data_IF_485884314289
#
_entry.id   IF_485884314289
#
_cell.length_a   1.000
_cell.length_b   1.000
_cell.length_c   1.000
_cell.angle_alpha   90.00
_cell.angle_beta   90.00
_cell.angle_gamma   90.00
#
_symmetry.space_group_name_H-M   'P 1'
#
loop_
_entity.id
_entity.type
_entity.pdbx_description
1 polymer ?
#
# COMPACT_ATOMS: atom_id res chain seq x y z
N UNK A 1 4.74 -17.70 -15.35
CA UNK A 1 4.71 -16.21 -14.93
C UNK A 1 5.21 -15.84 -14.00
N UNK A 2 6.65 -15.71 -13.34
CA UNK A 2 6.79 -16.21 -12.34
C UNK A 2 6.97 -15.01 -11.50
N UNK A 3 5.81 -14.92 -10.74
CA UNK A 3 5.34 -13.70 -9.77
C UNK A 3 6.36 -13.63 -8.55
N UNK A 4 7.63 -13.47 -8.84
CA UNK A 4 8.61 -13.78 -7.91
C UNK A 4 8.64 -12.47 -6.85
N UNK A 5 8.10 -12.75 -5.19
CA UNK A 5 8.13 -12.02 -4.60
C UNK A 5 9.28 -11.62 -4.17
N UNK A 6 9.48 -10.40 -3.37
CA UNK A 6 10.49 -9.87 -2.90
C UNK A 6 10.20 -9.68 -1.31
N UNK A 7 11.46 -9.20 -0.60
CA UNK A 7 11.20 -8.99 0.59
C UNK A 7 11.62 -7.46 0.35
N UNK A 8 11.04 -6.70 1.37
CA UNK A 8 11.38 -5.62 1.29
C UNK A 8 11.17 -4.92 2.90
N UNK A 9 11.69 -4.82 3.42
CA UNK A 9 12.28 -3.96 5.28
C UNK A 9 11.16 -5.45 6.09
N UNK A 10 11.52 -6.38 5.44
CA UNK A 10 11.08 -7.54 6.37
C UNK A 10 9.95 -8.08 5.92
N UNK A 11 8.92 -7.86 5.21
CA UNK A 11 7.88 -8.05 4.43
C UNK A 11 7.76 -8.86 2.83
N UNK A 12 7.21 -9.76 2.65
CA UNK A 12 7.41 -10.59 1.33
C UNK A 12 6.13 -10.14 0.96
N UNK A 13 6.15 -8.91 -0.62
CA UNK A 13 5.44 -8.65 -1.13
C UNK A 13 5.49 -9.29 -2.48
N UNK A 14 3.91 -9.28 -3.25
CA UNK A 14 3.76 -9.94 -4.64
C UNK A 14 3.21 -9.06 -5.64
N UNK A 15 3.67 -8.39 -6.93
CA UNK A 15 3.30 -8.23 -7.48
C UNK A 15 1.40 -8.55 -7.87
N UNK A 16 0.51 -7.81 -7.72
CA UNK A 16 -0.64 -8.31 -7.89
C UNK A 16 -0.83 -7.88 -9.39
N UNK A 17 -1.18 -6.59 -9.88
CA UNK A 17 -2.17 -6.20 -10.99
C UNK A 17 -1.42 -4.60 -10.89
N UNK A 18 -1.99 -3.82 -11.72
CA UNK A 18 -1.75 -2.12 -11.52
C UNK A 18 -3.44 -1.86 -11.63
N UNK A 19 -3.75 -0.07 -10.99
CA UNK A 19 -5.23 -0.65 -11.40
C UNK A 19 -5.66 -0.11 -12.41
N UNK A 20 -6.62 -0.60 -12.71
CA UNK A 20 -7.54 -0.02 -13.90
C UNK A 20 -8.67 0.42 -14.35
N UNK A 21 -9.43 0.68 -15.05
CA UNK A 21 -9.98 2.45 -15.25
C UNK A 21 -11.34 1.50 -14.46
N UNK A 22 -11.50 0.15 -14.04
CA UNK A 22 -12.38 -0.41 -12.93
C UNK A 22 -12.52 0.02 -11.89
N UNK A 23 -11.44 0.15 -11.57
CA UNK A 23 -11.34 0.64 -10.03
C UNK A 23 -11.50 2.03 -9.31
N UNK A 24 -12.74 2.87 -10.76
CA UNK A 24 -12.82 3.72 -10.49
C UNK A 24 -11.86 5.36 -10.36
N UNK A 25 -12.00 6.58 -10.31
CA UNK A 25 -11.07 8.04 -10.34
C UNK A 25 -10.38 7.57 -9.22
N UNK A 26 -9.45 8.17 -9.47
CA UNK A 26 -7.89 8.60 -8.61
C UNK A 26 -8.07 9.12 -7.29
N UNK A 27 -9.47 9.67 -7.01
CA UNK A 27 -9.71 9.89 -5.56
C UNK A 27 -10.47 8.88 -5.28
N UNK A 28 -11.40 8.20 -5.88
CA UNK A 28 -12.38 7.14 -5.21
C UNK A 28 -10.75 5.88 -4.91
N UNK A 29 -9.83 5.78 -6.07
CA UNK A 29 -8.71 4.77 -5.15
C UNK A 29 -7.60 5.35 -4.12
N UNK A 30 -7.67 6.30 -4.14
CA UNK A 30 -6.73 7.48 -2.90
C UNK A 30 -7.79 7.19 -1.51
N UNK A 31 -9.51 6.69 -1.85
CA UNK A 31 -9.85 6.89 -0.52
C UNK A 31 -10.14 5.26 -0.04
N UNK A 32 -9.79 4.76 -0.60
CA UNK A 32 -9.89 3.09 -0.90
C UNK A 32 -8.08 2.83 0.31
N UNK A 33 -7.40 3.56 -0.16
CA UNK A 33 -5.65 3.51 0.41
C UNK A 33 -5.86 4.51 2.05
N UNK A 34 -5.61 3.13 3.26
CA UNK A 34 -5.12 3.85 4.01
C UNK A 34 -3.51 3.34 4.88
N UNK A 35 -3.29 4.44 5.71
CA UNK A 35 -1.96 3.92 6.58
C UNK A 35 -1.91 2.94 7.57
N UNK A 36 -0.97 2.10 6.91
CA UNK A 36 -1.01 1.00 8.01
C UNK A 36 0.25 1.60 9.16
N UNK A 37 0.25 1.90 10.19
CA UNK A 37 0.82 2.26 11.16
C UNK A 37 1.57 0.86 12.03
N UNK A 38 1.17 -0.28 11.67
CA UNK A 38 1.81 -1.99 12.01
C UNK A 38 2.46 -1.74 10.69
N UNK A 39 2.70 -1.76 9.34
CA UNK A 39 4.03 -2.02 8.97
C UNK A 39 4.87 -0.96 8.83
N UNK A 40 4.54 0.83 9.48
CA UNK A 40 5.56 1.97 9.26
C UNK A 40 6.27 2.10 8.25
N UNK A 41 6.17 1.74 6.75
CA UNK A 41 6.68 2.15 6.13
C UNK A 41 6.33 3.62 5.39
N UNK A 42 6.78 4.03 5.61
CA UNK A 42 6.65 6.14 5.38
C UNK A 42 8.03 6.27 4.93
N UNK A 43 8.41 7.20 4.10
CA UNK A 43 9.39 7.84 3.75
C UNK A 43 9.36 9.01 4.93
N UNK A 44 8.23 10.05 4.96
CA UNK A 44 8.21 10.61 6.17
C UNK A 44 8.36 10.62 7.47
N UNK A 45 8.92 10.79 8.50
CA UNK A 45 9.24 11.25 9.95
C UNK A 45 8.36 11.04 10.62
N UNK A 46 7.27 10.16 10.71
CA UNK A 46 6.34 10.02 11.23
C UNK A 46 6.80 9.15 13.08
N UNK A 47 6.45 9.29 13.87
CA UNK A 47 6.49 8.64 15.32
C UNK A 47 6.44 7.46 15.28
N UNK A 48 5.29 6.79 14.62
CA UNK A 48 5.06 4.85 13.89
C UNK A 48 5.70 4.95 13.29
N UNK A 49 6.86 5.56 12.30
CA UNK A 49 7.69 5.02 11.10
C UNK A 49 8.83 3.98 11.66
N UNK A 50 8.59 2.58 11.34
CA UNK A 50 9.50 1.54 11.61
C UNK A 50 10.72 1.20 10.29
N UNK A 51 9.85 1.16 9.67
CA UNK A 51 11.21 1.16 8.32
C UNK A 51 11.02 2.77 7.28
N UNK A 52 12.32 2.35 6.92
CA UNK A 52 12.53 3.73 5.89
C UNK A 52 11.78 3.56 4.72
N UNK A 53 10.87 3.95 3.65
CA UNK A 53 10.48 3.70 2.57
C UNK A 53 11.00 4.60 1.66
N UNK A 54 11.89 3.78 0.53
CA UNK A 54 11.75 4.34 -0.37
C UNK A 54 11.11 4.20 -1.51
N UNK A 55 10.43 4.93 -2.65
CA UNK A 55 9.96 4.63 -3.63
C UNK A 55 10.27 4.02 -4.97
N UNK A 56 11.74 4.65 -4.78
CA UNK A 56 12.70 3.71 -5.95
C UNK A 56 13.20 2.89 -6.00
N UNK A 57 14.17 2.39 -3.98
CA UNK A 57 13.87 1.33 -4.36
C UNK A 57 13.19 0.02 -3.81
N UNK A 58 11.90 0.26 -3.01
CA UNK A 58 10.57 -0.51 -3.54
C UNK A 58 10.69 -1.13 -4.64
N UNK A 59 10.23 -0.20 -5.81
CA UNK A 59 10.03 -0.68 -7.35
C UNK A 59 11.38 -1.34 -8.12
N UNK A 60 12.59 -0.76 -7.31
CA UNK A 60 14.08 -2.14 -7.97
C UNK A 60 13.94 -3.07 -7.23
N UNK A 61 13.42 -3.29 -6.26
CA UNK A 61 13.37 -4.82 -5.58
C UNK A 61 11.89 -5.67 -6.06
N UNK A 62 11.00 -5.25 -6.79
CA UNK A 62 10.13 -5.55 -7.27
C UNK A 62 10.23 -5.78 -8.78
N UNK A 63 11.73 -5.67 -8.92
CA UNK A 63 11.81 -6.03 -10.45
C UNK A 63 11.23 -4.97 -11.64
N UNK A 64 10.65 -4.01 -11.07
CA UNK A 64 10.02 -2.69 -12.22
C UNK A 64 9.24 -2.12 -11.84
N UNK A 65 8.70 -1.14 -12.89
CA UNK A 65 7.55 -0.24 -11.88
C UNK A 65 5.80 -0.59 -12.92
N UNK A 66 6.33 -1.90 -12.78
CA UNK A 66 4.90 -2.86 -13.94
C UNK A 66 3.71 -2.72 -13.37
N UNK A 67 3.47 -3.15 -11.90
CA UNK A 67 2.35 -3.09 -10.71
C UNK A 67 2.38 -1.79 -10.11
N UNK A 68 0.60 -1.84 -9.38
CA UNK A 68 0.67 -0.63 -9.01
C UNK A 68 -0.11 -1.27 -7.50
N UNK A 69 -0.30 -2.20 -7.61
CA UNK A 69 -1.08 -3.34 -6.02
C UNK A 69 -0.11 -4.29 -6.11
N UNK A 70 0.73 -4.32 -4.91
CA UNK A 70 1.08 -5.24 -4.16
C UNK A 70 0.43 -6.11 -3.18
N UNK A 71 0.65 -7.74 -2.89
CA UNK A 71 0.13 -8.47 -2.13
C UNK A 71 0.83 -8.91 -1.21
N UNK A 72 0.97 -8.54 0.61
CA UNK A 72 1.57 -8.76 1.89
C UNK A 72 1.56 -10.26 1.83
N UNK A 73 2.25 -11.54 1.82
CA UNK A 73 2.43 -12.34 2.08
C UNK A 73 1.99 -12.82 3.48
N UNK A 74 2.24 -12.19 4.36
CA UNK A 74 2.39 -12.24 5.76
C UNK A 74 0.88 -11.54 6.58
N UNK A 75 0.30 -10.49 6.33
CA UNK A 75 -0.54 -10.07 6.37
C UNK A 75 -2.15 -10.47 5.32
N UNK A 76 -1.80 -11.20 4.16
CA UNK A 76 -2.49 -11.37 3.24
C UNK A 76 -3.48 -9.96 2.79
N UNK A 77 -2.45 -8.55 3.23
CA UNK A 77 -3.34 -7.50 2.66
C UNK A 77 -2.54 -6.68 1.40
N UNK A 78 -3.67 -5.86 0.22
CA UNK A 78 -3.25 -5.26 -0.28
C UNK A 78 -2.37 -4.18 -0.30
N UNK A 79 -1.15 -3.35 -0.76
CA UNK A 79 -0.79 -2.33 -0.71
C UNK A 79 -0.33 -1.59 -1.98
N UNK A 80 -0.49 -0.98 -1.53
CA UNK A 80 -0.29 0.67 -3.07
C UNK A 80 1.08 1.17 -2.66
N UNK A 81 2.27 1.11 -2.92
CA UNK A 81 3.88 2.19 -3.10
C UNK A 81 3.24 3.47 -3.35
N UNK A 82 3.06 4.32 -2.64
CA UNK A 82 2.73 5.80 -2.83
C UNK A 82 3.74 6.54 -2.53
N UNK A 83 4.09 7.46 -3.21
CA UNK A 83 5.23 9.01 -2.93
C UNK A 83 5.52 9.17 -1.28
N UNK A 84 4.66 8.82 -0.25
CA UNK A 84 5.17 9.24 0.76
C UNK A 84 5.19 8.13 2.07
N UNK A 85 4.51 6.52 1.03
CA UNK A 85 4.63 5.52 1.92
C UNK A 85 4.33 4.51 1.34
N UNK A 86 4.21 3.20 1.97
CA UNK A 86 3.23 2.34 1.16
C UNK A 86 1.82 2.57 2.29
N UNK A 87 0.88 1.98 1.26
CA UNK A 87 -0.84 2.41 1.57
C UNK A 87 -1.37 1.25 1.85
N UNK A 88 -2.13 0.72 2.66
CA UNK A 88 -3.32 -0.58 2.62
C UNK A 88 -3.85 -0.15 1.55
N UNK A 89 -4.22 -0.84 0.26
CA UNK A 89 -5.29 -0.85 0.08
C UNK A 89 -6.79 -1.58 0.14
N UNK A 90 -8.01 -0.80 0.32
CA UNK A 90 -8.86 -1.40 1.16
C UNK A 90 -10.00 -1.69 0.46
N UNK A 91 -10.11 -2.96 -0.93
CA UNK A 91 -11.41 -2.78 -1.53
C UNK A 91 -12.42 -3.07 -1.18
N UNK A 92 -13.15 -3.04 0.27
CA UNK A 92 -13.98 -3.31 0.65
C UNK A 92 -14.49 -1.92 1.32
N UNK A 93 -16.21 -1.72 0.46
CA UNK A 93 -16.67 -0.23 0.98
C UNK A 93 -16.53 0.35 1.82
N UNK A 94 -15.18 1.61 2.23
CA UNK A 94 -15.04 2.28 3.28
C UNK A 94 -16.30 2.54 3.84
N UNK A 95 -16.76 1.17 4.72
CA UNK A 95 -17.76 2.08 6.18
C UNK A 95 -17.28 3.12 6.84
N UNK A 96 -17.52 4.24 6.22
CA UNK A 96 -17.32 5.78 6.48
C UNK A 96 -18.33 5.55 8.55
N UNK A 97 -17.40 5.15 9.56
CA UNK A 97 -17.56 5.54 10.38
C UNK A 97 -17.96 6.88 10.83
N UNK A 98 -18.64 7.57 10.54
CA UNK A 98 -19.67 8.92 10.63
C UNK A 98 -19.61 8.49 12.50
N UNK A 99 -18.94 8.88 13.23
CA UNK A 99 -19.20 8.34 14.92
C UNK A 99 -18.16 9.60 15.34
N UNK A 100 -18.57 11.05 15.10
CA UNK A 100 -18.72 12.17 15.83
C UNK A 100 -19.47 12.12 16.31
N UNK A 101 -20.00 11.50 17.02
CA UNK A 101 -21.67 12.52 17.90
C UNK A 101 -20.85 14.00 18.14
N UNK A 102 -22.56 14.62 18.10
CA UNK A 102 -22.70 16.02 17.88
C UNK A 102 -22.60 16.22 19.11
N UNK A 103 -21.32 17.47 19.81
CA UNK A 103 -21.69 18.24 21.14
C UNK A 103 -22.02 19.29 20.55
#
# INVERSE_FOLDING_TARGET
MDKKSFEYGGYHFYPLRTFEDKDGDFMERACKLRDDRELGMTSTDEPWRKYAYDYEAFYKAAGGKKYDIFLCEENRRQYVPCGHGLQEFVNAPIKSKNNRAVR
#
